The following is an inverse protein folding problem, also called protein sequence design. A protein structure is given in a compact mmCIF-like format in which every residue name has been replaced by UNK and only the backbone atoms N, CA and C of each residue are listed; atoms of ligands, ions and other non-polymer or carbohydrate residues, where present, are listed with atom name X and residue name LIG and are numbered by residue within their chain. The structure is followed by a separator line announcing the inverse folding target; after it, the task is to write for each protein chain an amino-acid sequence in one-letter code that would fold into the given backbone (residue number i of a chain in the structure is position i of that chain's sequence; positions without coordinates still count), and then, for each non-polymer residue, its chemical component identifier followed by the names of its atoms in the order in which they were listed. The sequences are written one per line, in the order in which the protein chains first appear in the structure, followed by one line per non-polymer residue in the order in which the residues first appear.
data_IF_593298189819
#
_entry.id   IF_593298189819
#
_cell.length_a   1.000
_cell.length_b   1.000
_cell.length_c   1.000
_cell.angle_alpha   90.00
_cell.angle_beta   90.00
_cell.angle_gamma   90.00
#
_symmetry.space_group_name_H-M   'P 1'
#
loop_
_entity.id
_entity.type
_entity.pdbx_description
1 polymer ?
#
# COMPACT_ATOMS: atom_id res chain seq x y z
N UNK A 1 11.11 0.32 17.97
CA UNK A 1 12.19 -1.04 17.85
C UNK A 1 12.75 -1.04 16.56
N UNK A 2 13.72 -1.18 16.65
CA UNK A 2 15.13 -1.27 15.59
C UNK A 2 14.85 -2.09 14.06
N UNK A 3 15.29 -1.36 13.33
CA UNK A 3 15.48 -1.94 11.78
C UNK A 3 16.20 -3.09 11.98
N UNK A 4 15.73 -4.62 11.78
CA UNK A 4 16.41 -5.22 11.34
C UNK A 4 17.64 -4.68 9.90
N UNK A 5 17.64 -4.35 9.04
CA UNK A 5 18.53 -4.27 8.37
C UNK A 5 20.02 -2.87 8.81
N UNK A 6 19.40 -1.60 9.57
CA UNK A 6 20.38 -1.24 10.42
C UNK A 6 21.23 -1.76 11.79
N UNK A 7 20.85 -2.77 12.15
CA UNK A 7 21.32 -3.62 13.12
C UNK A 7 22.21 -4.50 12.42
N UNK A 8 21.72 -5.24 11.37
CA UNK A 8 23.01 -6.10 10.99
C UNK A 8 23.64 -6.12 10.04
N UNK A 9 23.13 -4.67 8.78
CA UNK A 9 23.98 -4.40 7.98
C UNK A 9 23.57 -3.05 7.74
N UNK A 10 24.56 -2.34 8.38
CA UNK A 10 24.45 -0.67 8.87
C UNK A 10 24.94 0.01 6.94
N UNK A 11 25.73 -0.92 6.58
CA UNK A 11 25.95 -0.35 5.23
C UNK A 11 25.09 -0.18 4.49
N UNK A 12 24.72 -1.25 4.48
CA UNK A 12 22.65 -0.99 3.23
C UNK A 12 21.34 0.07 3.93
N UNK A 13 21.55 -0.18 5.39
CA UNK A 13 20.73 0.75 5.87
C UNK A 13 21.43 2.08 5.62
N UNK A 14 22.29 2.51 5.50
CA UNK A 14 22.47 4.42 4.64
C UNK A 14 21.98 4.50 3.41
N UNK A 15 22.08 2.78 2.67
CA UNK A 15 21.83 3.23 1.32
C UNK A 15 19.79 3.84 1.23
N UNK A 16 19.30 2.83 1.87
CA UNK A 16 17.81 2.89 2.53
C UNK A 16 17.48 4.02 3.03
N UNK A 17 18.43 4.44 3.90
CA UNK A 17 18.04 5.71 4.62
C UNK A 17 17.35 7.32 3.81
N UNK A 18 17.56 7.49 2.83
CA UNK A 18 16.90 8.80 1.86
C UNK A 18 15.71 8.63 1.89
N UNK A 19 15.13 6.84 1.33
CA UNK A 19 13.87 6.61 0.77
C UNK A 19 13.71 6.72 2.19
N UNK A 20 13.74 6.00 3.21
CA UNK A 20 12.75 5.86 4.85
C UNK A 20 12.54 7.64 4.80
N UNK A 21 13.96 8.61 5.25
CA UNK A 21 13.26 9.95 5.87
C UNK A 21 12.68 10.27 4.58
N UNK A 22 12.36 10.06 3.38
CA UNK A 22 11.05 10.89 2.20
C UNK A 22 9.98 9.93 2.77
N UNK A 23 9.53 8.86 2.77
CA UNK A 23 8.73 8.23 3.16
C UNK A 23 7.94 8.82 4.57
N UNK A 24 8.77 8.58 5.78
CA UNK A 24 8.44 9.66 7.16
C UNK A 24 8.36 10.67 6.74
N UNK A 25 8.75 11.80 6.17
CA UNK A 25 8.09 12.87 5.96
C UNK A 25 7.15 13.28 5.33
N UNK A 26 6.35 12.07 4.74
CA UNK A 26 4.93 12.36 3.79
C UNK A 26 4.00 11.78 4.89
N UNK A 27 4.72 10.67 6.08
CA UNK A 27 3.45 10.46 6.90
C UNK A 27 3.60 8.98 6.56
N UNK A 28 4.15 8.60 5.59
CA UNK A 28 4.01 6.62 5.49
C UNK A 28 4.66 6.34 6.72
N UNK A 29 4.37 4.94 6.72
CA UNK A 29 4.65 4.10 8.06
C UNK A 29 5.01 2.98 7.99
N UNK A 30 5.83 2.57 8.22
CA UNK A 30 6.13 0.88 8.29
C UNK A 30 5.02 0.09 9.00
N UNK A 31 5.22 -1.18 7.85
CA UNK A 31 3.88 -2.41 8.69
C UNK A 31 4.83 -2.58 10.13
N UNK A 32 5.72 -3.38 10.12
CA UNK A 32 6.62 -4.00 10.94
C UNK A 32 8.13 -3.62 10.96
N UNK A 33 9.04 -4.08 12.14
CA UNK A 33 10.24 -4.12 11.97
C UNK A 33 10.51 -5.06 10.44
N UNK A 34 11.61 -4.70 10.22
CA UNK A 34 12.23 -5.62 8.82
C UNK A 34 12.44 -7.31 9.65
N UNK A 35 11.82 -8.07 8.83
CA UNK A 35 12.31 -9.48 9.13
C UNK A 35 13.25 -10.27 8.15
N UNK A 36 14.17 -10.93 8.72
CA UNK A 36 15.08 -11.57 8.33
C UNK A 36 14.37 -12.98 7.72
N UNK A 37 14.27 -12.99 6.25
CA UNK A 37 14.19 -14.53 5.46
C UNK A 37 14.92 -15.18 5.33
N UNK A 38 15.34 -16.63 5.74
CA UNK A 38 16.05 -17.49 5.15
C UNK A 38 15.31 -18.25 4.14
N UNK A 39 15.81 -18.48 2.94
CA UNK A 39 15.25 -19.34 1.49
C UNK A 39 15.52 -20.23 1.76
N UNK A 40 14.64 -21.23 1.76
CA UNK A 40 14.89 -22.82 2.06
C UNK A 40 16.13 -23.55 3.07
N UNK A 41 15.73 -22.41 4.17
CA UNK A 41 17.04 -22.68 5.43
C UNK A 41 17.95 -22.48 5.26
N UNK A 42 18.29 -21.74 4.33
CA UNK A 42 19.88 -21.39 3.40
C UNK A 42 20.14 -19.75 4.31
N UNK A 43 21.19 -20.19 5.23
CA UNK A 43 21.54 -19.10 5.64
C UNK A 43 22.89 -17.75 4.93
N UNK A 44 22.88 -18.20 4.19
CA UNK A 44 23.89 -17.58 2.80
C UNK A 44 22.55 -17.10 1.32
N UNK A 45 21.65 -17.41 1.87
CA UNK A 45 20.32 -16.89 1.00
C UNK A 45 19.53 -16.05 1.55
N UNK A 46 19.35 -14.67 1.84
CA UNK A 46 18.20 -14.37 2.98
C UNK A 46 17.23 -13.11 2.32
N UNK A 47 16.63 -12.29 2.53
CA UNK A 47 16.20 -11.31 2.18
C UNK A 47 15.42 -10.60 3.57
N UNK A 48 15.30 -9.39 3.78
CA UNK A 48 14.82 -8.63 4.51
C UNK A 48 13.99 -7.76 3.70
N UNK A 49 12.38 -7.45 4.30
CA UNK A 49 11.56 -6.80 3.82
C UNK A 49 11.20 -5.58 4.41
N UNK A 50 10.58 -4.32 4.25
CA UNK A 50 10.32 -3.47 4.66
C UNK A 50 9.58 -2.99 4.01
N UNK A 51 8.29 -2.97 4.55
CA UNK A 51 6.69 -3.18 3.91
C UNK A 51 6.45 -1.29 4.55
N UNK A 52 5.63 -0.34 3.65
CA UNK A 52 5.09 0.56 3.70
C UNK A 52 3.87 0.91 3.58
N UNK A 53 2.93 1.43 4.52
CA UNK A 53 2.00 1.62 3.77
C UNK A 53 1.67 3.74 4.58
N UNK A 54 0.87 4.11 3.90
CA UNK A 54 -0.10 5.22 3.94
C UNK A 54 -1.17 5.31 5.24
N UNK A 55 -0.81 6.04 6.21
CA UNK A 55 -2.10 5.80 7.14
C UNK A 55 -3.12 6.28 7.04
N UNK A 56 -4.55 5.44 7.37
CA UNK A 56 -5.57 6.55 6.84
C UNK A 56 -6.34 6.63 5.98
N UNK A 57 -5.54 5.92 4.57
CA UNK A 57 -5.74 6.50 3.26
C UNK A 57 -7.00 6.07 2.59
N UNK A 58 -7.60 5.40 3.43
CA UNK A 58 -9.04 5.05 3.18
C UNK A 58 -10.69 5.01 3.70
N UNK A 59 -10.22 5.08 5.10
CA UNK A 59 -10.76 5.59 5.97
C UNK A 59 -11.20 4.21 6.70
N UNK A 60 -10.98 3.21 6.39
CA UNK A 60 -11.49 1.79 6.80
C UNK A 60 -10.20 1.36 8.03
N UNK A 61 -10.84 0.90 9.14
CA UNK A 61 -9.87 0.81 10.18
C UNK A 61 -9.06 -0.70 9.56
N UNK A 62 -8.31 -1.14 10.32
CA UNK A 62 -7.29 -1.42 10.37
C UNK A 62 -6.09 -2.10 9.11
N UNK A 63 -5.05 -3.19 9.34
CA UNK A 63 -4.36 -3.23 8.07
C UNK A 63 -4.67 -4.45 7.20
N UNK A 64 -4.26 -3.78 5.51
CA UNK A 64 -4.62 -4.82 4.93
C UNK A 64 -3.45 -4.79 3.68
N UNK A 65 -3.93 -5.99 3.02
CA UNK A 65 -2.56 -6.16 2.18
C UNK A 65 -2.58 -4.87 0.87
N UNK A 66 -4.09 -4.28 0.46
CA UNK A 66 -4.42 -3.16 -0.42
C UNK A 66 -3.70 -1.85 0.33
N UNK A 67 -3.24 -1.85 1.75
CA UNK A 67 -2.32 -0.47 2.06
C UNK A 67 -1.33 0.06 1.99
N UNK A 68 -0.63 -1.38 1.32
CA UNK A 68 0.89 -1.07 1.18
C UNK A 68 1.38 -0.49 0.40
N UNK A 69 1.87 0.38 -0.26
CA UNK A 69 2.39 1.04 -0.99
C UNK A 69 3.99 0.75 -1.52
N UNK A 70 4.85 0.59 -0.91
CA UNK A 70 6.28 0.18 -0.99
C UNK A 70 6.90 -0.72 0.05
N UNK A 71 7.74 -1.72 -0.75
CA UNK A 71 8.71 -2.50 -0.20
C UNK A 71 10.31 -2.03 -0.38
N UNK A 72 10.72 -1.88 0.61
CA UNK A 72 12.21 -1.74 0.48
C UNK A 72 13.09 -3.62 0.80
N UNK A 73 13.65 -3.75 0.14
CA UNK A 73 14.13 -5.29 -0.21
C UNK A 73 15.77 -5.28 -0.19
N UNK A 74 16.19 -5.99 0.55
CA UNK A 74 17.23 -6.34 0.69
C UNK A 74 17.73 -8.30 0.55
N UNK A 75 18.07 -8.62 -0.40
CA UNK A 75 18.22 -9.88 -0.48
C UNK A 75 19.30 -10.01 -1.30
N UNK A 76 19.82 -10.82 -0.56
CA UNK A 76 21.61 -11.33 -0.32
C UNK A 76 22.44 -10.11 -1.32
N UNK A 77 22.61 -9.42 -0.32
CA UNK A 77 23.49 -8.25 -0.62
C UNK A 77 22.88 -7.65 -1.41
N UNK A 78 21.90 -7.61 -2.35
CA UNK A 78 21.17 -6.64 -3.18
C UNK A 78 19.95 -5.69 -2.79
N UNK A 79 19.98 -4.28 -3.19
CA UNK A 79 18.64 -3.48 -2.46
C UNK A 79 17.81 -3.71 -3.70
N UNK A 80 16.46 -3.79 -3.91
CA UNK A 80 15.58 -3.59 -4.51
C UNK A 80 14.40 -3.11 -4.10
N UNK A 81 14.02 -2.05 -4.79
CA UNK A 81 12.99 -0.96 -4.28
C UNK A 81 11.90 -1.10 -5.02
N UNK A 82 10.29 -1.78 -4.75
CA UNK A 82 9.29 -2.04 -4.93
C UNK A 82 8.58 -1.20 -4.94
N UNK A 83 7.50 -0.84 -6.16
CA UNK A 83 6.55 0.51 -5.55
C UNK A 83 5.29 -0.49 -6.31
N UNK A 84 4.25 -0.55 -5.87
CA UNK A 84 2.74 -1.08 -6.28
C UNK A 84 2.17 -0.31 -6.95
N UNK A 85 1.57 -0.63 -8.06
CA UNK A 85 0.99 0.37 -8.91
C UNK A 85 -0.86 0.30 -8.53
N UNK A 86 -1.53 1.43 -8.20
CA UNK A 86 -2.67 1.19 -7.52
C UNK A 86 -3.35 1.66 -8.88
N UNK A 87 -4.54 1.43 -8.99
CA UNK A 87 -5.91 1.84 -10.26
C UNK A 87 -7.16 2.05 -9.17
N UNK A 88 -7.98 2.79 -10.18
CA UNK A 88 -9.26 2.98 -9.79
C UNK A 88 -10.46 2.20 -10.66
N UNK A 89 -10.80 1.37 -9.95
CA UNK A 89 -11.43 0.46 -10.36
C UNK A 89 -13.13 0.30 -10.46
N UNK A 90 -13.79 -0.10 -10.87
CA UNK A 90 -15.08 -0.01 -10.79
C UNK A 90 -15.32 -1.20 -9.51
N UNK A 91 -16.24 -1.52 -8.67
CA UNK A 91 -16.45 -2.78 -7.84
C UNK A 91 -17.27 -3.57 -9.05
N UNK A 92 -17.39 -5.22 -8.81
CA UNK A 92 -17.98 -6.24 -9.45
C UNK A 92 -19.49 -6.26 -8.13
N UNK A 93 -20.60 -6.26 -9.37
CA UNK A 93 -21.48 -6.72 -8.12
C UNK A 93 -22.11 -7.14 -7.37
N UNK A 94 -21.23 -8.53 -7.67
CA UNK A 94 -21.50 -9.24 -6.62
C UNK A 94 -21.43 -9.35 -5.32
N UNK A 95 -19.92 -7.99 -4.81
CA UNK A 95 -20.01 -7.59 -3.51
C UNK A 95 -21.28 -7.36 -3.13
N UNK A 96 -22.38 -6.34 -3.99
CA UNK A 96 -23.12 -5.53 -3.32
C UNK A 96 -24.03 -6.58 -2.53
N UNK A 97 -24.09 -7.85 -3.87
CA UNK A 97 -24.89 -8.83 -3.15
C UNK A 97 -24.76 -9.53 -1.44
N UNK A 98 -23.68 -9.42 -0.97
CA UNK A 98 -23.29 -9.75 0.49
C UNK A 98 -23.99 -8.54 1.52
N UNK A 99 -24.33 -7.43 0.96
CA UNK A 99 -25.01 -6.85 1.70
C UNK A 99 -26.36 -7.12 2.18
N UNK A 100 -27.11 -8.37 1.72
CA UNK A 100 -28.71 -7.93 1.78
C UNK A 100 -29.00 -9.01 3.09
N UNK A 101 -27.71 -9.18 4.06
CA UNK A 101 -27.55 -10.31 4.72
C UNK A 101 -27.34 -9.01 5.96
N UNK A 102 -27.24 -7.80 5.62
CA UNK A 102 -27.32 -6.70 6.87
C UNK A 102 -28.94 -6.46 7.31
N UNK A 103 -29.32 -5.67 8.31
CA UNK A 103 -30.46 -5.60 8.92
C UNK A 103 -30.46 -4.30 7.78
N UNK A 104 -32.11 -4.81 7.47
CA UNK A 104 -33.00 -3.54 6.22
C UNK A 104 -32.85 -2.26 6.79
N UNK A 105 -33.18 -2.00 8.41
CA UNK A 105 -33.66 -0.87 8.61
C UNK A 105 -31.96 -0.01 8.57
N UNK A 106 -30.90 -0.78 8.73
CA UNK A 106 -29.70 -0.08 8.53
C UNK A 106 -29.31 0.10 7.02
N UNK A 107 -29.95 -0.67 6.10
CA UNK A 107 -29.58 -0.17 4.72
C UNK A 107 -30.18 0.82 4.18
N UNK A 108 -31.88 1.13 4.84
CA UNK A 108 -32.17 2.36 4.31
C UNK A 108 -32.00 3.46 4.84
N UNK A 109 -30.81 3.59 5.69
CA UNK A 109 -30.18 4.44 6.60
C UNK A 109 -28.83 5.32 5.57
N UNK A 110 -28.13 4.73 5.48
CA UNK A 110 -27.30 4.45 4.66
C UNK A 110 -26.88 4.57 3.07
N UNK A 111 -25.94 5.45 3.12
CA UNK A 111 -25.73 6.11 1.59
C UNK A 111 -24.82 4.35 1.03
N UNK A 112 -25.53 4.19 -0.64
CA UNK A 112 -25.56 3.30 -1.56
C UNK A 112 -23.83 2.97 -1.23
N UNK A 113 -23.58 1.87 -1.39
CA UNK A 113 -21.70 1.85 -1.37
C UNK A 113 -21.01 2.59 -2.47
N UNK A 114 -20.25 3.14 -2.00
CA UNK A 114 -19.47 3.47 -3.42
C UNK A 114 -18.84 2.72 -4.13
N UNK A 115 -19.11 3.01 -5.70
CA UNK A 115 -19.27 1.46 -6.53
C UNK A 115 -17.49 1.85 -7.35
N UNK A 116 -16.64 2.24 -6.73
CA UNK A 116 -14.72 2.31 -7.20
C UNK A 116 -14.10 1.52 -5.86
N UNK A 117 -13.14 0.80 -5.90
CA UNK A 117 -12.13 1.05 -5.38
C UNK A 117 -10.81 0.92 -6.14
N UNK A 118 -9.91 1.39 -4.78
CA UNK A 118 -8.29 1.64 -5.17
C UNK A 118 -7.71 0.33 -5.04
N UNK A 119 -7.00 -0.24 -5.94
CA UNK A 119 -6.26 -2.21 -5.62
C UNK A 119 -5.30 -1.78 -6.67
N UNK A 120 -3.79 -2.18 -6.07
CA UNK A 120 -3.39 -3.10 -6.56
C UNK A 120 -3.68 -4.09 -7.99
N UNK A 121 -3.49 -3.77 -9.30
CA UNK A 121 -4.27 -5.33 -10.03
C UNK A 121 -3.39 -6.57 -9.89
N UNK A 122 -4.17 -7.37 -10.20
CA UNK A 122 -3.07 -9.12 -10.01
C UNK A 122 -3.40 -9.76 -11.14
N UNK A 123 -1.86 -9.90 -11.77
CA UNK A 123 -2.33 -10.63 -13.04
C UNK A 123 -1.08 -11.51 -12.94
N UNK A 124 -2.15 -13.18 -13.28
CA UNK A 124 -1.59 -14.37 -12.76
C UNK A 124 -0.78 -14.28 -11.59
N UNK A 125 -1.23 -13.57 -10.61
CA UNK A 125 -0.75 -14.15 -9.15
C UNK A 125 0.25 -12.90 -8.86
N UNK A 126 0.52 -12.33 -9.58
CA UNK A 126 1.77 -10.99 -9.53
C UNK A 126 1.04 -9.80 -9.41
N UNK A 127 1.60 -8.86 -8.15
CA UNK A 127 0.85 -7.19 -8.16
C UNK A 127 1.67 -6.44 -8.97
N UNK A 128 0.61 -5.77 -9.77
CA UNK A 128 1.70 -4.78 -10.50
C UNK A 128 2.02 -3.84 -9.70
N UNK A 129 3.33 -4.26 -10.46
CA UNK A 129 4.52 -3.47 -9.18
C UNK A 129 5.38 -2.52 -10.83
N UNK A 130 6.34 -1.34 -9.70
CA UNK A 130 7.54 -0.86 -10.57
C UNK A 130 8.97 -0.77 -9.99
N UNK A 131 10.03 -1.29 -10.46
CA UNK A 131 11.00 -1.01 -9.83
C UNK A 131 12.12 -0.05 -9.83
N UNK A 132 12.51 0.81 -8.80
CA UNK A 132 13.11 1.84 -9.03
C UNK A 132 14.16 1.69 -8.20
N UNK A 133 16.27 2.12 -8.98
CA UNK A 133 17.26 2.05 -8.68
C UNK A 133 17.63 3.56 -7.96
N UNK A 134 17.04 4.72 -8.13
CA UNK A 134 17.32 6.06 -7.68
C UNK A 134 15.70 6.59 -7.04
N UNK A 135 16.39 7.93 -5.91
CA UNK A 135 15.69 8.92 -5.40
C UNK A 135 15.00 9.26 -5.89
N UNK A 136 14.73 9.80 -7.19
CA UNK A 136 14.43 10.55 -7.87
C UNK A 136 12.79 10.23 -8.63
N UNK A 137 13.49 8.80 -9.23
CA UNK A 137 12.44 8.09 -9.80
C UNK A 137 11.22 7.61 -8.90
N UNK A 138 11.94 7.40 -7.67
CA UNK A 138 11.03 6.57 -6.54
C UNK A 138 10.25 8.13 -6.22
N UNK A 139 10.73 9.35 -5.64
CA UNK A 139 9.67 10.40 -5.68
C UNK A 139 9.03 10.43 -6.34
N UNK A 140 8.88 10.34 -7.72
CA UNK A 140 7.61 10.18 -8.60
C UNK A 140 6.77 9.58 -8.23
N UNK A 141 7.28 8.29 -8.24
CA UNK A 141 6.38 6.89 -8.02
C UNK A 141 5.18 6.85 -6.96
N UNK A 142 5.96 7.27 -5.92
CA UNK A 142 5.65 7.51 -4.56
C UNK A 142 4.40 9.34 -4.48
N UNK A 143 4.51 10.11 -5.46
CA UNK A 143 3.85 11.43 -6.36
C UNK A 143 2.86 10.82 -6.24
N UNK A 144 2.48 9.81 -7.86
CA UNK A 144 1.84 9.28 -8.64
C UNK A 144 0.93 8.31 -7.51
N UNK A 145 1.33 7.83 -6.59
CA UNK A 145 0.34 6.63 -6.02
C UNK A 145 -0.46 7.91 -4.80
N UNK A 146 -0.05 9.25 -4.39
CA UNK A 146 -0.68 10.07 -3.09
C UNK A 146 -1.48 11.07 -4.54
N UNK A 147 -1.13 11.41 -5.79
CA UNK A 147 -1.79 12.05 -6.45
C UNK A 147 -2.96 10.77 -6.82
N UNK A 148 -3.08 9.81 -6.97
CA UNK A 148 -4.44 8.22 -7.52
C UNK A 148 -4.97 8.42 -5.87
N UNK A 149 -4.58 8.19 -5.12
CA UNK A 149 -4.98 8.50 -3.39
C UNK A 149 -6.15 9.64 -3.57
N UNK A 150 -5.50 11.05 -3.88
CA UNK A 150 -6.29 11.97 -4.16
C UNK A 150 -7.19 12.18 -5.09
N UNK A 151 -7.33 11.41 -6.19
CA UNK A 151 -8.33 11.58 -6.74
C UNK A 151 -9.17 10.36 -6.55
N UNK A 152 -8.87 9.20 -5.95
CA UNK A 152 -10.10 8.59 -5.09
C UNK A 152 -11.33 9.12 -3.94
N UNK A 153 -10.27 10.07 -3.08
CA UNK A 153 -10.90 10.52 -2.31
C UNK A 153 -11.80 11.62 -2.78
N UNK A 154 -11.34 12.26 -3.49
CA UNK A 154 -12.77 13.21 -4.58
C UNK A 154 -13.51 12.55 -4.98
N UNK A 155 -13.43 11.72 -5.65
CA UNK A 155 -13.97 11.02 -6.34
C UNK A 155 -15.39 10.36 -5.17
N UNK A 156 -14.46 9.76 -4.01
CA UNK A 156 -15.54 9.25 -3.35
C UNK A 156 -16.80 10.48 -2.64
N UNK A 157 -15.99 11.72 -2.60
CA UNK A 157 -16.73 12.74 -1.58
C UNK A 157 -17.59 13.47 -2.73
N UNK A 158 -17.21 13.41 -3.69
CA UNK A 158 -18.58 13.87 -4.95
C UNK A 158 -19.49 12.79 -4.79
N UNK A 159 -19.77 11.80 -4.82
CA UNK A 159 -20.29 10.91 -5.17
C UNK A 159 -21.18 10.80 -3.66
N UNK A 160 -20.91 10.90 -2.22
CA UNK A 160 -21.56 11.14 -0.92
C UNK A 160 -22.44 12.89 -1.01
N UNK A 161 -21.66 13.87 -1.92
CA UNK A 161 -22.31 14.54 -2.09
C UNK A 161 -23.64 14.77 -2.89
N UNK A 162 -23.42 14.07 -3.76
CA UNK A 162 -24.76 13.87 -5.11
C UNK A 162 -25.68 12.85 -4.54
N UNK A 163 -25.41 11.80 -3.47
CA UNK A 163 -25.95 11.32 -3.05
C UNK A 163 -26.97 11.74 -1.75
N UNK A 164 -26.65 12.83 -1.10
CA UNK A 164 -27.10 13.60 0.24
C UNK A 164 -28.35 14.31 -1.13
N UNK A 165 -28.15 14.62 -2.09
CA UNK A 165 -29.22 15.60 -2.73
C UNK A 165 -30.55 14.78 -4.12
N UNK A 166 -30.13 13.46 -3.50
CA UNK A 166 -30.73 12.19 -4.28
C UNK A 166 -32.19 11.76 -2.93
#
# INVERSE_FOLDING_TARGET
MENAIKKDMPEYYKKLKPYIDYLESLGFKSKELNKKYFKNGDPDNYEYFNTWKYNSQRGEGGWSDQDYVCDLILSTGELKIEIYQYEIVKRAEKRIVVDRYKNKKDDELHLKPFPYIMEVPNYNGDYKSVIVDNLDDFKIQIGNYLKKLKEYKEKKKKYELEADFT
#
